data_IF_449368076710
#
_entry.id   IF_449368076710
#
_cell.length_a   1.000
_cell.length_b   1.000
_cell.length_c   1.000
_cell.angle_alpha   90.00
_cell.angle_beta   90.00
_cell.angle_gamma   90.00
#
_symmetry.space_group_name_H-M   'P 1'
#
loop_
_entity.id
_entity.type
_entity.pdbx_description
1 polymer ?
#
# COMPACT_ATOMS: atom_id res chain seq x y z
N UNK A 1 38.62 9.36 -0.04
CA UNK A 1 37.43 9.25 -0.20
C UNK A 1 36.37 9.84 0.81
N UNK A 2 35.76 10.76 0.70
CA UNK A 2 34.66 10.86 1.77
C UNK A 2 34.12 9.70 2.82
N UNK A 3 34.06 9.86 3.82
CA UNK A 3 33.90 8.31 4.31
C UNK A 3 31.84 8.60 4.33
N UNK A 4 31.88 8.12 3.36
CA UNK A 4 29.84 7.78 3.08
C UNK A 4 29.16 7.35 4.33
N UNK A 5 27.93 7.60 4.91
CA UNK A 5 27.37 7.23 6.50
C UNK A 5 26.20 6.94 5.77
N UNK A 6 25.21 6.32 6.86
CA UNK A 6 24.08 6.02 6.67
C UNK A 6 23.03 7.16 6.38
N UNK A 7 23.43 8.71 7.27
CA UNK A 7 22.63 10.10 6.74
C UNK A 7 22.91 10.68 5.70
N UNK A 8 24.26 10.38 4.96
CA UNK A 8 24.07 10.92 3.69
C UNK A 8 23.25 10.03 3.16
N UNK A 9 23.21 8.21 2.76
CA UNK A 9 22.15 7.52 1.82
C UNK A 9 21.10 8.32 2.39
N UNK A 10 20.71 8.72 3.47
CA UNK A 10 18.92 8.91 3.72
C UNK A 10 18.52 10.60 3.20
N UNK A 11 19.93 11.56 2.99
CA UNK A 11 19.49 12.74 2.36
C UNK A 11 18.88 12.54 0.93
N UNK A 12 19.74 11.50 -0.17
CA UNK A 12 19.57 10.63 -1.19
C UNK A 12 18.23 10.48 -1.22
N UNK A 13 17.28 9.82 -0.98
CA UNK A 13 16.13 9.43 -1.17
C UNK A 13 15.43 10.39 -1.24
N UNK A 14 14.32 9.99 -2.35
CA UNK A 14 13.19 10.92 -2.65
C UNK A 14 14.11 12.35 -3.29
N UNK A 15 15.46 12.48 -3.60
CA UNK A 15 15.61 13.69 -5.05
C UNK A 15 16.07 13.33 -6.00
N UNK A 16 15.34 14.34 -6.99
CA UNK A 16 15.34 14.21 -8.70
C UNK A 16 16.61 13.86 -8.93
N UNK A 17 16.43 12.86 -9.73
CA UNK A 17 18.03 11.97 -10.23
C UNK A 17 18.68 13.75 -11.12
N UNK A 18 17.97 14.48 -11.51
CA UNK A 18 18.56 15.91 -11.71
C UNK A 18 19.35 16.72 -11.07
N UNK A 19 18.81 16.77 -9.96
CA UNK A 19 19.39 17.47 -8.88
C UNK A 19 20.54 17.65 -8.81
N UNK A 20 21.29 19.24 -9.23
CA UNK A 20 22.36 19.27 -9.59
C UNK A 20 23.54 19.08 -8.42
N UNK A 21 23.48 18.81 -7.20
CA UNK A 21 24.03 18.48 -5.98
C UNK A 21 24.05 16.87 -5.69
N UNK A 22 22.65 16.20 -6.23
CA UNK A 22 22.94 14.84 -6.54
C UNK A 22 23.69 14.34 -7.64
N UNK A 23 23.83 15.01 -8.52
CA UNK A 23 24.40 14.56 -9.64
C UNK A 23 26.44 14.65 -9.53
N UNK A 24 26.46 15.65 -8.76
CA UNK A 24 27.94 16.03 -8.16
C UNK A 24 28.35 15.23 -7.37
N UNK A 25 27.62 14.25 -6.15
CA UNK A 25 27.36 13.16 -5.11
C UNK A 25 28.31 12.43 -5.95
N UNK A 26 26.96 11.75 -7.16
CA UNK A 26 26.95 10.71 -7.73
C UNK A 26 28.09 10.55 -8.65
N UNK A 27 28.92 11.74 -8.69
CA UNK A 27 30.02 11.64 -9.98
C UNK A 27 31.24 12.03 -8.97
N UNK A 28 30.97 12.40 -7.85
CA UNK A 28 31.87 12.36 -6.53
C UNK A 28 32.45 10.70 -6.28
N UNK A 29 31.25 9.91 -6.28
CA UNK A 29 31.47 8.70 -5.86
C UNK A 29 32.11 7.51 -7.15
N UNK A 30 32.40 8.20 -8.34
CA UNK A 30 32.56 7.40 -9.24
C UNK A 30 31.66 6.27 -10.18
N UNK A 31 30.27 6.86 -9.41
CA UNK A 31 29.41 5.80 -10.70
C UNK A 31 28.40 6.21 -11.57
N UNK A 32 29.10 7.52 -12.28
CA UNK A 32 28.58 8.34 -13.42
C UNK A 32 27.46 9.20 -12.97
N UNK A 33 26.59 9.72 -14.13
CA UNK A 33 25.29 9.99 -13.70
C UNK A 33 24.28 9.18 -13.27
N UNK A 34 23.41 9.81 -12.91
CA UNK A 34 22.18 9.04 -11.86
C UNK A 34 20.89 8.79 -12.89
N UNK A 35 20.40 7.85 -13.59
CA UNK A 35 19.07 7.57 -14.08
C UNK A 35 18.28 8.81 -14.64
N UNK A 36 18.53 9.30 -16.07
CA UNK A 36 17.38 10.08 -15.99
C UNK A 36 16.08 9.77 -16.24
N UNK A 37 16.05 8.45 -16.61
CA UNK A 37 14.88 8.28 -16.90
C UNK A 37 13.86 6.62 -16.25
N UNK A 38 13.02 5.91 -16.22
CA UNK A 38 12.86 5.03 -15.35
C UNK A 38 13.56 3.46 -16.25
N UNK A 39 13.87 3.53 -17.80
CA UNK A 39 13.97 2.61 -18.73
C UNK A 39 15.82 2.52 -18.37
N UNK A 40 16.52 3.43 -17.38
CA UNK A 40 17.57 3.28 -17.71
C UNK A 40 18.17 2.48 -16.50
N UNK A 41 17.99 2.01 -15.42
CA UNK A 41 17.56 1.02 -14.65
C UNK A 41 18.01 1.74 -13.24
N UNK A 42 18.44 0.49 -12.19
CA UNK A 42 19.54 1.03 -11.17
C UNK A 42 20.63 1.22 -11.45
N UNK A 43 21.25 1.68 -10.45
CA UNK A 43 23.24 2.12 -10.52
C UNK A 43 23.34 1.46 -9.15
N UNK A 44 25.09 1.01 -9.35
CA UNK A 44 25.60 -0.16 -8.14
C UNK A 44 26.42 1.16 -8.21
N UNK A 45 27.10 1.55 -7.07
CA UNK A 45 27.91 1.84 -6.58
C UNK A 45 28.85 0.29 -5.80
N UNK A 46 29.97 0.57 -6.17
CA UNK A 46 31.18 -0.14 -5.58
C UNK A 46 32.85 -0.41 -5.40
N UNK A 47 32.80 -0.06 -3.76
CA UNK A 47 34.03 0.02 -3.38
C UNK A 47 34.35 -1.44 -3.17
N UNK A 48 35.42 -1.76 -3.64
CA UNK A 48 36.17 -3.18 -3.67
C UNK A 48 37.29 -3.32 -2.48
N UNK A 49 37.89 -1.73 -2.07
CA UNK A 49 38.15 -1.97 -0.76
C UNK A 49 37.84 -2.00 0.20
N UNK A 50 36.63 -1.65 0.77
CA UNK A 50 36.01 -1.52 1.65
C UNK A 50 35.01 -2.16 1.71
N UNK A 51 34.77 -3.59 0.52
CA UNK A 51 33.51 -4.26 0.02
C UNK A 51 32.36 -3.69 0.42
N UNK A 52 32.06 -2.23 0.08
CA UNK A 52 31.27 -1.39 0.15
C UNK A 52 30.14 -1.85 -1.22
N UNK A 53 29.17 -2.32 -1.37
CA UNK A 53 27.85 -2.10 -1.81
C UNK A 53 27.05 -1.51 -1.60
N UNK A 54 26.30 -0.26 -2.83
CA UNK A 54 25.56 0.54 -2.62
C UNK A 54 24.39 0.26 -3.92
N UNK A 55 23.11 -0.53 -3.63
CA UNK A 55 22.47 -0.25 -5.10
C UNK A 55 21.70 0.83 -4.67
N UNK A 56 20.85 1.75 -5.95
CA UNK A 56 20.27 2.65 -6.15
C UNK A 56 18.98 2.16 -7.05
N UNK A 57 18.57 2.12 -6.43
CA UNK A 57 17.00 1.93 -7.47
C UNK A 57 16.20 3.81 -7.92
N UNK A 58 15.14 3.76 -8.64
CA UNK A 58 14.91 4.89 -9.33
C UNK A 58 13.19 4.71 -9.46
N UNK A 59 12.41 5.17 -9.25
CA UNK A 59 10.75 5.42 -9.39
C UNK A 59 10.47 6.79 -9.88
N UNK A 60 9.39 6.61 -10.06
CA UNK A 60 8.05 7.64 -10.65
C UNK A 60 7.82 7.60 -8.72
N UNK A 61 8.24 7.62 -7.69
CA UNK A 61 7.75 8.00 -6.44
C UNK A 61 8.34 8.93 -5.82
N UNK A 62 7.32 10.31 -6.20
CA UNK A 62 7.29 11.11 -5.26
C UNK A 62 6.11 12.41 -5.65
N UNK A 63 5.06 11.30 -5.08
CA UNK A 63 3.77 12.57 -5.33
C UNK A 63 3.19 12.50 -4.66
N UNK A 64 2.61 12.74 -3.73
CA UNK A 64 1.31 13.10 -2.89
C UNK A 64 -0.24 12.46 -3.53
N UNK A 65 0.15 12.46 -4.70
CA UNK A 65 -1.25 11.69 -6.07
C UNK A 65 -0.81 10.98 -6.77
N UNK A 66 0.16 10.08 -6.89
CA UNK A 66 0.89 9.24 -7.58
C UNK A 66 -0.80 8.16 -7.85
N UNK A 67 -0.87 7.77 -9.27
CA UNK A 67 -0.02 7.81 -10.63
C UNK A 67 -0.21 8.96 -10.95
N UNK A 68 0.69 9.10 -12.17
CA UNK A 68 -0.10 10.25 -12.62
C UNK A 68 -0.59 10.02 -14.05
N UNK A 69 -1.56 11.03 -14.13
CA UNK A 69 -3.00 11.16 -15.38
C UNK A 69 -1.73 11.16 -16.49
N UNK A 70 -2.09 9.60 -16.84
CA UNK A 70 -1.52 9.03 -18.42
C UNK A 70 -1.95 10.12 -19.51
N UNK A 71 -1.30 11.32 -19.66
CA UNK A 71 -1.96 11.73 -21.43
C UNK A 71 -0.62 11.10 -22.69
N UNK A 72 -1.14 10.35 -23.27
CA UNK A 72 -0.68 10.19 -24.62
C UNK A 72 0.42 11.44 -25.31
N UNK A 73 1.66 11.89 -25.07
CA UNK A 73 2.19 11.93 -25.87
C UNK A 73 3.56 12.60 -25.80
N UNK A 74 3.96 12.62 -24.72
CA UNK A 74 5.24 12.91 -23.86
C UNK A 74 5.84 12.50 -22.84
N UNK A 75 6.68 11.21 -22.56
CA UNK A 75 7.14 10.50 -21.61
C UNK A 75 8.61 11.14 -21.01
N UNK A 76 8.40 12.29 -20.02
CA UNK A 76 9.47 13.19 -19.49
C UNK A 76 9.01 12.92 -17.60
N UNK A 77 9.19 11.94 -17.28
CA UNK A 77 8.69 11.75 -15.55
C UNK A 77 10.09 11.95 -15.16
N UNK A 78 10.06 12.81 -13.79
CA UNK A 78 10.92 12.74 -12.85
C UNK A 78 10.94 11.48 -12.36
N UNK A 79 12.52 11.69 -12.13
CA UNK A 79 13.05 9.67 -11.88
C UNK A 79 13.35 10.67 -10.07
N UNK A 80 13.06 9.83 -8.89
CA UNK A 80 13.46 9.96 -7.53
C UNK A 80 14.33 8.51 -7.27
N UNK A 81 15.58 8.81 -6.23
CA UNK A 81 16.19 7.91 -5.89
C UNK A 81 14.93 7.23 -4.65
N UNK A 82 14.42 5.97 -4.83
CA UNK A 82 12.84 5.08 -4.36
C UNK A 82 14.27 4.54 -3.54
N UNK A 83 14.73 4.09 -3.75
CA UNK A 83 15.68 3.11 -3.01
C UNK A 83 17.27 2.79 -2.68
N UNK A 84 17.87 2.70 -1.65
CA UNK A 84 19.17 1.91 -1.52
C UNK A 84 19.11 1.28 -0.72
N UNK A 85 19.76 -0.06 -1.30
CA UNK A 85 20.48 -1.26 -0.90
C UNK A 85 21.82 -1.25 -0.12
N UNK A 86 21.39 -0.84 1.41
CA UNK A 86 22.90 -0.67 1.77
C UNK A 86 23.44 -1.93 2.33
N UNK A 87 22.84 -3.34 2.73
CA UNK A 87 23.72 -4.41 2.82
C UNK A 87 22.59 -5.27 2.81
N UNK A 88 23.22 -6.59 1.69
CA UNK A 88 22.39 -7.51 1.55
C UNK A 88 23.45 -9.21 1.41
N UNK A 89 22.96 -10.04 2.24
CA UNK A 89 23.27 -11.40 1.87
C UNK A 89 22.28 -12.15 1.22
N UNK A 90 23.07 -12.85 -0.03
CA UNK A 90 22.78 -13.49 -0.85
C UNK A 90 21.92 -14.99 -0.23
N UNK A 91 20.70 -15.19 -0.69
CA UNK A 91 20.18 -16.34 0.02
C UNK A 91 21.08 -17.65 -0.04
N UNK A 92 21.12 -18.60 0.97
CA UNK A 92 22.16 -19.35 1.21
C UNK A 92 23.84 -19.55 0.88
N UNK A 93 23.94 -18.37 1.70
CA UNK A 93 25.57 -18.05 1.62
C UNK A 93 25.90 -18.09 2.93
N UNK A 94 26.67 -18.53 3.57
CA UNK A 94 27.40 -19.28 4.64
C UNK A 94 28.41 -17.76 5.09
N UNK A 95 28.25 -18.07 6.61
CA UNK A 95 28.36 -17.01 7.58
C UNK A 95 30.15 -16.27 7.68
N UNK A 96 30.55 -17.12 7.45
CA UNK A 96 32.38 -16.42 6.52
C UNK A 96 32.29 -15.80 5.52
N UNK A 97 31.72 -16.03 4.50
CA UNK A 97 31.29 -15.47 3.57
C UNK A 97 31.50 -13.98 3.37
N UNK A 98 31.03 -13.53 4.13
CA UNK A 98 29.89 -12.31 4.33
C UNK A 98 30.16 -11.24 5.69
N UNK A 99 31.11 -11.00 5.91
CA UNK A 99 31.87 -9.69 6.97
C UNK A 99 31.49 -8.87 6.19
N UNK A 100 30.44 -7.95 7.28
CA UNK A 100 30.78 -6.05 6.99
C UNK A 100 31.53 -5.46 7.33
N UNK A 101 32.46 -4.96 6.39
CA UNK A 101 33.50 -3.99 6.22
C UNK A 101 33.48 -2.89 6.44
N UNK A 102 32.56 -2.14 6.59
CA UNK A 102 31.89 -0.83 6.29
C UNK A 102 32.60 -0.28 8.07
N UNK A 103 33.26 0.76 8.05
CA UNK A 103 33.27 1.69 9.32
C UNK A 103 32.61 1.50 10.53
N UNK A 104 32.66 1.88 11.62
CA UNK A 104 31.67 2.14 12.38
C UNK A 104 31.18 2.86 12.27
N UNK A 105 31.97 3.65 11.87
CA UNK A 105 31.30 5.30 11.71
C UNK A 105 29.95 5.43 10.56
N UNK A 106 30.48 4.37 9.80
CA UNK A 106 28.93 3.79 8.58
C UNK A 106 27.89 3.99 9.25
N UNK A 107 27.42 3.19 9.76
CA UNK A 107 26.64 2.61 11.16
C UNK A 107 26.22 3.51 12.41
N UNK A 108 26.98 4.45 12.17
CA UNK A 108 26.80 5.60 13.70
C UNK A 108 25.35 5.86 13.59
N UNK A 109 24.37 5.54 14.90
CA UNK A 109 23.34 5.79 15.13
C UNK A 109 22.07 5.36 14.34
N UNK A 110 22.88 3.91 13.70
CA UNK A 110 21.51 3.30 13.20
C UNK A 110 22.09 1.53 13.52
N UNK A 111 21.21 0.51 12.75
CA UNK A 111 21.01 -1.07 13.40
C UNK A 111 22.15 -1.25 12.60
N UNK A 112 22.81 -2.56 13.27
CA UNK A 112 24.59 -2.81 12.45
C UNK A 112 24.31 -4.27 11.84
N UNK A 113 24.39 -4.52 10.47
CA UNK A 113 24.12 -6.15 9.66
C UNK A 113 24.60 -7.21 10.90
N UNK A 114 25.42 -7.10 11.86
CA UNK A 114 25.72 -8.09 12.82
C UNK A 114 24.94 -8.41 14.00
N UNK A 115 23.91 -7.36 14.48
CA UNK A 115 22.69 -7.38 15.11
C UNK A 115 21.74 -8.05 15.50
N UNK A 116 21.72 -8.99 16.44
CA UNK A 116 20.42 -9.74 17.12
C UNK A 116 19.29 -9.03 17.33
N UNK A 117 18.49 -10.08 17.25
CA UNK A 117 17.04 -9.92 17.11
C UNK A 117 16.42 -8.94 18.06
N UNK A 118 17.26 -9.17 19.20
CA UNK A 118 16.44 -8.74 20.56
C UNK A 118 17.28 -7.03 20.38
N UNK A 119 18.55 -6.42 19.96
CA UNK A 119 18.78 -5.06 19.20
C UNK A 119 17.57 -5.02 18.25
N UNK A 120 17.47 -5.74 17.04
CA UNK A 120 16.40 -5.10 16.15
C UNK A 120 15.17 -4.79 16.85
N UNK A 121 14.82 -5.73 17.71
CA UNK A 121 12.92 -5.46 18.49
C UNK A 121 13.19 -3.92 19.00
N UNK A 122 14.88 -4.21 19.64
CA UNK A 122 14.82 -2.60 20.67
C UNK A 122 14.82 -1.30 19.80
N UNK A 123 15.68 -1.23 18.58
CA UNK A 123 15.77 -0.16 17.33
C UNK A 123 14.95 0.27 16.83
N UNK A 124 13.93 -0.91 16.39
CA UNK A 124 12.61 -0.14 15.79
C UNK A 124 11.22 -0.40 17.20
N UNK A 125 11.66 -0.42 18.11
CA UNK A 125 10.14 0.26 18.84
C UNK A 125 9.55 -1.10 18.91
N UNK A 126 9.80 -2.38 18.95
CA UNK A 126 8.75 -3.63 18.53
C UNK A 126 7.89 -3.28 17.27
N UNK A 127 8.76 -2.36 16.20
CA UNK A 127 7.77 -2.69 15.13
C UNK A 127 7.99 -3.25 13.91
N UNK A 128 7.66 -5.02 13.47
CA UNK A 128 7.96 -5.74 12.88
C UNK A 128 6.56 -6.41 12.52
N UNK A 129 6.99 -7.16 11.41
CA UNK A 129 6.11 -8.50 10.73
C UNK A 129 7.00 -9.18 10.33
N UNK A 130 6.07 -10.60 11.04
CA UNK A 130 6.08 -11.61 10.42
C UNK A 130 6.54 -12.83 9.28
N UNK A 131 6.91 -12.82 8.63
CA UNK A 131 6.27 -13.53 7.46
C UNK A 131 6.88 -15.41 7.80
N UNK A 132 5.66 -15.90 8.08
CA UNK A 132 5.05 -17.50 8.65
C UNK A 132 6.82 -18.22 7.17
N UNK A 133 5.99 -17.96 5.99
CA UNK A 133 6.71 -18.81 5.10
C UNK A 133 8.19 -18.84 4.49
N UNK A 134 8.39 -17.09 4.94
CA UNK A 134 9.79 -17.41 4.67
C UNK A 134 10.86 -17.30 6.08
N UNK A 135 10.30 -18.20 7.26
CA UNK A 135 11.40 -17.56 8.99
C UNK A 135 11.71 -16.62 8.63
N UNK A 136 11.37 -15.26 8.80
CA UNK A 136 11.98 -13.54 8.56
C UNK A 136 10.93 -13.11 9.17
N UNK A 137 11.77 -12.17 10.29
CA UNK A 137 10.88 -10.99 10.67
C UNK A 137 11.47 -9.71 9.67
N UNK A 138 10.74 -8.84 9.36
CA UNK A 138 11.16 -7.84 8.93
C UNK A 138 10.54 -6.58 9.43
N UNK A 139 11.27 -5.83 9.93
CA UNK A 139 11.44 -4.40 10.85
C UNK A 139 11.42 -3.14 9.85
N UNK A 140 10.54 -2.42 10.18
CA UNK A 140 10.06 -1.28 9.70
C UNK A 140 10.22 0.01 10.46
N UNK A 141 10.98 1.23 10.44
CA UNK A 141 11.48 2.69 10.99
C UNK A 141 11.12 3.75 10.05
N UNK A 142 10.13 4.71 10.24
CA UNK A 142 10.47 5.27 9.52
C UNK A 142 11.54 6.86 10.25
N UNK A 143 12.31 7.14 9.30
CA UNK A 143 12.78 7.64 9.41
C UNK A 143 13.14 9.40 9.34
N UNK A 144 11.73 9.75 8.81
CA UNK A 144 10.98 11.08 8.40
C UNK A 144 9.96 11.13 7.38
N UNK A 145 9.92 12.05 7.09
CA UNK A 145 8.24 12.02 6.24
C UNK A 145 8.25 11.17 4.94
N UNK A 146 9.31 11.35 4.76
CA UNK A 146 9.63 10.80 3.36
C UNK A 146 10.38 9.44 3.10
N UNK A 147 11.43 8.82 4.99
CA UNK A 147 11.88 8.01 4.48
C UNK A 147 11.76 6.75 5.13
N UNK A 148 12.06 5.83 5.07
CA UNK A 148 12.01 4.60 5.92
C UNK A 148 12.49 3.69 5.97
N UNK A 149 13.81 2.95 7.01
CA UNK A 149 14.51 2.36 7.18
C UNK A 149 14.03 0.93 7.15
N UNK A 150 13.71 -0.05 6.38
CA UNK A 150 13.43 -1.65 6.45
C UNK A 150 15.03 -2.65 6.75
N UNK A 151 14.54 -3.83 7.51
CA UNK A 151 15.44 -4.72 7.98
C UNK A 151 14.85 -5.91 7.91
N UNK A 152 15.13 -6.70 7.31
CA UNK A 152 15.24 -8.33 7.21
C UNK A 152 16.13 -9.52 7.91
N UNK A 153 15.53 -9.90 9.00
CA UNK A 153 16.37 -10.74 10.00
C UNK A 153 15.43 -11.98 9.11
N UNK A 154 16.91 -13.11 9.36
CA UNK A 154 16.12 -14.44 9.25
C UNK A 154 16.00 -15.55 10.58
N UNK A 155 15.27 -15.90 11.25
CA UNK A 155 14.77 -16.27 12.07
C UNK A 155 16.21 -17.79 12.87
N UNK A 156 16.01 -18.34 11.12
CA UNK A 156 16.75 -20.01 10.88
C UNK A 156 17.93 -19.50 11.63
N UNK A 157 18.71 -18.37 10.90
CA UNK A 157 20.26 -18.06 10.66
C UNK A 157 20.74 -16.63 11.75
N UNK A 158 19.63 -16.70 12.35
CA UNK A 158 19.42 -15.53 13.07
C UNK A 158 20.51 -14.21 12.98
N UNK A 159 20.17 -13.55 12.00
CA UNK A 159 21.28 -12.28 11.51
C UNK A 159 20.24 -11.57 10.54
N UNK A 160 20.65 -10.37 10.50
CA UNK A 160 20.21 -9.78 9.21
C UNK A 160 20.41 -10.16 7.45
N UNK A 161 19.62 -10.26 6.69
CA UNK A 161 19.78 -10.61 5.77
C UNK A 161 19.66 -9.36 4.60
N UNK A 162 19.32 -8.41 4.92
CA UNK A 162 19.22 -7.03 4.12
C UNK A 162 19.03 -5.62 4.81
N UNK A 163 19.53 -4.80 5.00
CA UNK A 163 19.14 -3.65 5.20
C UNK A 163 18.87 -2.39 3.79
N UNK A 164 17.47 -2.07 4.10
CA UNK A 164 17.08 -1.20 2.50
C UNK A 164 16.85 0.21 3.87
N UNK A 165 17.18 1.14 2.58
CA UNK A 165 16.69 2.75 3.14
C UNK A 165 15.73 2.86 1.95
N UNK A 166 14.52 3.50 1.95
CA UNK A 166 14.02 3.03 0.78
C UNK A 166 12.64 4.46 1.27
N UNK A 167 11.90 5.41 -0.20
CA UNK A 167 10.77 6.46 0.00
C UNK A 167 10.24 5.97 1.15
N UNK A 168 9.49 6.47 1.60
CA UNK A 168 8.07 5.81 2.14
C UNK A 168 6.87 6.05 1.27
N UNK A 169 6.85 4.59 0.89
CA UNK A 169 5.71 4.26 -0.23
C UNK A 169 4.59 4.42 0.30
N UNK A 170 3.62 4.97 -0.53
CA UNK A 170 2.58 5.66 -0.03
C UNK A 170 1.43 4.16 -0.91
N UNK A 171 0.69 3.07 -0.18
CA UNK A 171 -0.01 2.29 -0.91
C UNK A 171 -1.54 2.53 -1.65
N UNK A 172 -1.39 2.33 -2.47
CA UNK A 172 -3.14 2.62 -3.37
C UNK A 172 -4.21 1.62 -2.45
N UNK A 173 -5.35 1.94 -1.93
CA UNK A 173 -6.27 1.17 -1.68
C UNK A 173 -6.80 0.59 -3.06
N UNK A 174 -7.66 1.83 -3.17
CA UNK A 174 -8.60 1.59 -3.97
C UNK A 174 -8.31 3.15 -5.17
N UNK A 175 -7.54 2.30 -6.19
CA UNK A 175 -7.36 3.12 -7.66
C UNK A 175 -8.83 3.49 -8.21
N UNK A 176 -7.87 4.55 -9.54
CA UNK A 176 -8.46 4.91 -10.18
C UNK A 176 -10.11 4.21 -11.36
N UNK A 177 -9.68 2.93 -11.10
CA UNK A 177 -10.39 1.46 -11.63
C UNK A 177 -11.51 1.73 -11.20
N UNK A 178 -11.47 2.02 -9.59
CA UNK A 178 -12.89 1.55 -8.27
C UNK A 178 -13.17 2.88 -8.40
N UNK A 179 -12.81 4.04 -8.60
CA UNK A 179 -13.01 5.46 -7.68
C UNK A 179 -13.16 6.22 -9.51
N UNK A 180 -13.05 5.93 -10.31
CA UNK A 180 -13.46 6.55 -11.51
C UNK A 180 -14.37 6.51 -12.31
N UNK A 181 -15.44 6.87 -13.25
CA UNK A 181 -15.81 6.74 -14.62
C UNK A 181 -14.87 6.67 -15.99
N UNK A 182 -13.79 7.79 -15.73
CA UNK A 182 -13.51 7.87 -17.03
C UNK A 182 -12.68 7.00 -17.84
N UNK A 183 -11.82 5.68 -16.63
CA UNK A 183 -10.79 4.59 -16.86
C UNK A 183 -11.87 3.58 -18.08
N UNK A 184 -13.13 3.45 -18.12
CA UNK A 184 -13.94 2.91 -18.90
C UNK A 184 -14.37 3.42 -20.04
N UNK A 185 -14.81 4.93 -19.38
CA UNK A 185 -15.11 5.52 -21.07
C UNK A 185 -13.80 6.09 -22.17
N UNK A 186 -12.75 5.41 -21.87
CA UNK A 186 -11.83 5.28 -22.66
C UNK A 186 -11.80 3.97 -23.62
N UNK A 187 -13.03 3.11 -23.06
CA UNK A 187 -13.34 1.91 -23.81
C UNK A 187 -14.28 1.43 -24.68
N UNK A 188 -15.15 2.15 -24.42
CA UNK A 188 -16.48 2.54 -25.43
C UNK A 188 -17.66 3.26 -25.17
N UNK A 189 -18.51 4.19 -26.03
CA UNK A 189 -19.57 4.57 -26.41
C UNK A 189 -20.48 4.26 -25.43
N UNK A 190 -20.76 5.54 -24.86
CA UNK A 190 -21.58 6.33 -24.04
C UNK A 190 -23.09 5.85 -24.17
N UNK A 191 -23.49 4.57 -23.82
CA UNK A 191 -24.89 4.33 -22.84
C UNK A 191 -24.70 3.86 -21.48
N UNK A 192 -23.58 4.06 -21.12
CA UNK A 192 -23.06 3.36 -19.87
C UNK A 192 -22.67 3.83 -18.79
N UNK A 193 -23.63 5.06 -18.17
CA UNK A 193 -23.21 6.06 -17.40
C UNK A 193 -23.79 6.10 -15.65
N UNK A 194 -24.94 5.58 -16.11
CA UNK A 194 -25.79 4.73 -15.00
C UNK A 194 -25.81 3.43 -14.28
N UNK A 195 -25.04 2.73 -15.63
CA UNK A 195 -24.11 0.91 -14.79
C UNK A 195 -23.33 1.34 -14.19
N UNK A 196 -22.11 2.10 -14.70
CA UNK A 196 -20.77 2.33 -14.36
C UNK A 196 -21.35 2.75 -12.91
N UNK A 197 -21.81 3.50 -12.76
CA UNK A 197 -22.72 4.68 -11.35
C UNK A 197 -22.83 2.88 -10.22
N UNK A 198 -23.38 2.17 -10.80
CA UNK A 198 -23.69 1.18 -10.32
C UNK A 198 -22.55 -0.11 -9.61
N UNK A 199 -21.94 0.25 -10.40
CA UNK A 199 -20.58 -0.57 -9.77
C UNK A 199 -19.73 0.13 -8.99
N UNK A 200 -19.67 1.60 -9.07
CA UNK A 200 -18.59 2.52 -8.15
C UNK A 200 -19.74 2.23 -6.85
N UNK A 201 -20.86 2.74 -7.03
CA UNK A 201 -21.80 2.74 -5.63
C UNK A 201 -21.40 1.87 -4.50
N UNK A 202 -20.45 0.61 -3.92
CA UNK A 202 -19.91 -0.15 -3.11
C UNK A 202 -19.02 0.53 -2.38
N UNK A 203 -17.64 1.32 -3.40
CA UNK A 203 -16.66 2.16 -3.38
C UNK A 203 -16.78 3.26 -2.72
N UNK A 204 -18.14 4.36 -3.25
CA UNK A 204 -18.10 5.34 -3.17
C UNK A 204 -19.41 5.72 -1.94
N UNK A 205 -20.04 4.52 -1.37
CA UNK A 205 -20.17 4.19 -0.03
C UNK A 205 -18.98 4.36 1.54
N UNK A 206 -18.03 3.17 0.74
CA UNK A 206 -17.27 3.40 1.74
C UNK A 206 -16.18 4.03 2.10
N UNK A 207 -16.07 5.26 1.04
CA UNK A 207 -15.84 6.78 1.01
C UNK A 207 -16.32 7.20 2.87
N UNK A 208 -17.59 7.21 1.86
CA UNK A 208 -18.83 8.45 2.45
C UNK A 208 -18.80 8.02 3.97
N UNK A 209 -18.59 6.23 4.03
CA UNK A 209 -17.96 5.60 5.59
C UNK A 209 -16.87 5.88 6.48
N UNK A 210 -15.60 6.48 5.57
CA UNK A 210 -14.34 6.71 5.96
C UNK A 210 -14.39 8.64 6.48
N UNK A 211 -15.50 8.98 5.32
CA UNK A 211 -15.80 10.73 5.81
C UNK A 211 -16.74 10.47 7.27
N UNK A 212 -17.57 9.87 7.42
CA UNK A 212 -18.38 10.12 8.89
C UNK A 212 -17.79 9.65 9.81
N UNK A 213 -17.06 8.60 9.62
CA UNK A 213 -16.23 7.87 10.86
C UNK A 213 -14.86 9.21 11.17
N UNK A 214 -14.69 10.11 10.63
CA UNK A 214 -13.44 10.70 10.37
C UNK A 214 -12.36 10.33 10.29
N UNK A 215 -12.13 8.88 9.45
CA UNK A 215 -10.72 8.52 9.14
C UNK A 215 -9.65 8.97 7.79
N UNK A 216 -10.61 9.97 7.03
CA UNK A 216 -9.92 10.17 6.00
C UNK A 216 -9.11 12.13 6.77
N UNK A 217 -8.16 12.17 6.25
CA UNK A 217 -7.03 13.03 6.97
C UNK A 217 -7.63 14.75 5.82
N UNK A 218 -8.40 14.51 6.31
CA UNK A 218 -9.48 16.22 5.70
C UNK A 218 -8.90 17.69 6.39
N UNK A 219 -8.88 18.99 5.98
CA UNK A 219 -9.23 20.34 6.75
C UNK A 219 -10.54 19.87 7.07
N UNK A 220 -10.43 20.77 8.57
CA UNK A 220 -11.80 20.71 9.30
C UNK A 220 -13.06 21.26 9.16
N UNK A 221 -12.88 22.38 7.73
CA UNK A 221 -14.26 22.97 7.61
C UNK A 221 -14.62 22.42 5.98
N UNK A 222 -14.14 21.06 5.50
CA UNK A 222 -14.82 20.10 4.81
C UNK A 222 -15.54 19.33 5.43
N UNK A 223 -15.55 18.92 6.81
CA UNK A 223 -16.14 18.25 7.80
C UNK A 223 -17.47 18.84 8.20
N UNK A 224 -17.35 20.48 8.21
CA UNK A 224 -18.52 21.26 8.59
C UNK A 224 -19.54 21.22 7.29
N UNK A 225 -19.14 20.27 6.77
CA UNK A 225 -20.21 20.25 4.96
C UNK A 225 -20.74 18.74 5.02
N UNK A 226 -22.21 18.54 5.13
CA UNK A 226 -22.22 17.37 5.29
C UNK A 226 -22.24 16.73 3.80
N UNK A 227 -21.35 15.52 3.58
CA UNK A 227 -21.56 14.63 2.50
C UNK A 227 -22.74 13.62 2.92
N UNK A 228 -23.80 13.80 1.76
CA UNK A 228 -24.65 12.88 1.60
C UNK A 228 -24.89 11.75 0.80
N UNK A 229 -25.81 10.97 0.28
CA UNK A 229 -25.73 9.34 0.12
C UNK A 229 -25.94 9.43 -1.57
N UNK A 230 -26.22 10.85 -2.19
CA UNK A 230 -26.14 10.96 -3.83
C UNK A 230 -24.95 10.70 -4.25
N UNK A 231 -24.79 9.34 -4.90
CA UNK A 231 -23.62 8.82 -5.91
C UNK A 231 -23.15 10.08 -6.82
N UNK A 232 -23.32 11.06 -6.99
CA UNK A 232 -22.92 12.37 -7.85
C UNK A 232 -22.10 13.16 -7.30
N UNK A 233 -22.21 13.00 -6.00
CA UNK A 233 -21.95 13.96 -4.91
C UNK A 233 -20.56 13.22 -4.04
N UNK A 234 -20.77 11.98 -4.00
CA UNK A 234 -19.56 10.92 -3.45
C UNK A 234 -18.93 11.17 -4.29
N UNK A 235 -18.82 10.74 -5.42
CA UNK A 235 -18.08 10.88 -6.70
C UNK A 235 -17.20 12.33 -7.17
N UNK A 236 -18.01 13.46 -6.98
CA UNK A 236 -17.24 14.42 -6.68
C UNK A 236 -16.16 15.10 -5.83
N UNK A 237 -16.81 14.95 -4.51
CA UNK A 237 -16.00 14.43 -3.39
C UNK A 237 -14.99 13.69 -3.64
N UNK A 238 -14.99 12.49 -3.74
CA UNK A 238 -14.16 11.78 -4.10
C UNK A 238 -12.72 12.75 -5.07
N UNK A 239 -13.32 12.91 -6.08
CA UNK A 239 -12.71 13.58 -7.52
C UNK A 239 -12.37 15.07 -6.89
N UNK A 240 -12.52 15.62 -6.12
CA UNK A 240 -12.37 16.64 -5.45
C UNK A 240 -11.01 16.92 -4.16
N UNK A 241 -11.53 15.92 -3.13
CA UNK A 241 -10.21 15.74 -2.38
C UNK A 241 -9.16 14.53 -2.18
N UNK A 242 -9.69 13.84 -3.13
CA UNK A 242 -8.65 12.30 -3.14
C UNK A 242 -8.46 12.03 -4.43
N UNK A 243 -8.62 12.72 -5.45
CA UNK A 243 -8.32 13.00 -6.96
C UNK A 243 -8.51 11.72 -7.45
N UNK A 244 -9.73 10.97 -7.18
CA UNK A 244 -10.28 9.78 -7.71
C UNK A 244 -9.75 8.39 -7.05
N UNK A 245 -9.10 8.37 -5.95
CA UNK A 245 -8.00 7.65 -5.43
C UNK A 245 -8.40 6.81 -4.04
N UNK A 246 -8.10 5.72 -3.31
CA UNK A 246 -7.84 5.92 -1.72
C UNK A 246 -6.41 5.58 -1.50
N UNK A 247 -5.54 6.83 -0.86
CA UNK A 247 -4.50 5.78 -0.25
C UNK A 247 -3.90 5.54 1.20
N UNK A 248 -3.22 4.90 1.36
CA UNK A 248 -2.68 5.04 3.02
C UNK A 248 -2.97 6.21 3.77
N UNK A 249 -1.77 6.62 3.14
CA UNK A 249 -1.45 8.36 3.72
C UNK A 249 -2.96 9.50 3.68
N UNK A 250 -3.72 9.30 3.54
CA UNK A 250 -5.26 10.00 3.41
C UNK A 250 -6.02 9.31 4.71
N UNK A 251 -5.54 8.10 5.16
CA UNK A 251 -5.84 8.03 6.25
C UNK A 251 -5.29 8.39 7.84
N UNK A 252 -6.23 8.66 8.39
CA UNK A 252 -6.03 8.80 9.90
C UNK A 252 -5.04 7.04 10.05
N UNK A 253 -4.23 7.85 11.43
CA UNK A 253 -3.56 6.25 11.97
C UNK A 253 -4.46 5.39 12.92
N UNK A 254 -5.50 4.77 12.29
CA UNK A 254 -6.54 4.33 13.33
C UNK A 254 -5.65 2.59 13.24
N UNK A 255 -5.57 2.01 14.50
CA UNK A 255 -5.18 0.64 14.40
C UNK A 255 -6.52 -0.68 13.35
N UNK A 256 -5.75 -1.79 13.00
CA UNK A 256 -6.07 -2.14 11.78
C UNK A 256 -6.72 -1.40 10.83
N UNK A 257 -7.14 -0.28 10.42
CA UNK A 257 -8.25 0.22 9.41
C UNK A 257 -7.35 0.09 8.20
N UNK A 258 -6.26 0.28 7.74
CA UNK A 258 -5.22 0.10 6.31
C UNK A 258 -5.47 -1.52 6.17
N UNK A 259 -5.11 -2.33 6.73
CA UNK A 259 -5.15 -3.92 6.26
C UNK A 259 -7.07 -4.48 6.60
N UNK A 260 -7.79 -3.86 6.89
CA UNK A 260 -9.27 -3.96 7.08
C UNK A 260 -9.36 -3.40 5.41
N UNK A 261 -9.27 -2.28 4.81
CA UNK A 261 -9.48 -1.66 3.92
C UNK A 261 -8.62 -2.26 2.53
N UNK A 262 -7.89 -2.86 3.12
CA UNK A 262 -6.74 -3.95 1.99
C UNK A 262 -7.86 -5.19 1.77
N UNK A 263 -8.18 -5.72 2.94
CA UNK A 263 -9.08 -6.78 3.09
C UNK A 263 -10.24 -7.04 2.46
N UNK A 264 -11.31 -5.78 2.36
CA UNK A 264 -12.15 -5.31 1.83
C UNK A 264 -12.04 -5.66 0.28
N UNK A 265 -11.23 -5.17 -0.11
CA UNK A 265 -10.45 -4.50 -1.97
C UNK A 265 -10.27 -6.54 -2.50
N UNK A 266 -9.42 -6.92 -1.70
CA UNK A 266 -8.74 -8.39 -2.24
C UNK A 266 -9.50 -9.08 -2.69
N UNK A 267 -9.97 -10.28 -3.50
CA UNK A 267 -10.48 -11.33 -3.54
C UNK A 267 -9.86 -12.77 -3.30
N UNK A 268 -10.52 -13.08 -1.80
CA UNK A 268 -9.57 -14.37 -1.89
C UNK A 268 -9.48 -14.78 -0.30
N UNK A 269 -9.32 -13.64 0.37
CA UNK A 269 -8.97 -14.15 1.69
C UNK A 269 -9.46 -13.56 3.15
N UNK A 270 -11.05 -13.16 2.28
CA UNK A 270 -11.86 -12.41 2.99
C UNK A 270 -13.07 -13.09 3.73
N UNK A 271 -12.36 -13.70 4.38
CA UNK A 271 -12.97 -14.96 5.42
C UNK A 271 -12.63 -14.73 6.78
N UNK A 272 -13.22 -13.90 7.64
CA UNK A 272 -12.90 -14.05 9.38
C UNK A 272 -13.70 -14.81 9.88
N UNK A 273 -13.01 -16.03 10.72
CA UNK A 273 -13.45 -16.92 11.99
C UNK A 273 -13.25 -15.95 12.89
N UNK A 274 -14.61 -15.52 13.98
CA UNK A 274 -14.84 -15.50 15.04
C UNK A 274 -14.59 -16.08 16.06
N UNK A 275 -14.16 -15.36 17.29
CA UNK A 275 -13.72 -16.71 18.39
C UNK A 275 -15.16 -17.61 18.57
N UNK A 276 -16.32 -17.11 18.38
CA UNK A 276 -17.88 -18.23 18.44
C UNK A 276 -18.05 -18.68 17.02
N UNK A 277 -16.93 -19.24 16.17
CA UNK A 277 -16.97 -20.14 14.68
C UNK A 277 -17.77 -19.45 13.79
N UNK A 278 -18.46 -18.47 13.90
CA UNK A 278 -18.97 -17.67 13.24
C UNK A 278 -17.98 -17.13 11.86
N UNK A 279 -18.23 -17.77 10.43
CA UNK A 279 -17.62 -17.02 9.70
C UNK A 279 -18.29 -15.72 8.83
N UNK A 280 -17.43 -15.04 8.95
CA UNK A 280 -17.48 -13.45 7.94
C UNK A 280 -17.16 -12.89 6.64
N UNK A 281 -17.66 -13.09 5.56
CA UNK A 281 -16.89 -12.63 4.79
C UNK A 281 -17.13 -11.13 4.38
N UNK A 282 -15.67 -10.27 4.04
CA UNK A 282 -16.03 -9.43 4.14
C UNK A 282 -15.28 -8.33 2.84
N UNK A 283 -15.46 -9.05 1.63
CA UNK A 283 -15.02 -8.59 0.55
C UNK A 283 -16.66 -7.56 -0.14
N UNK A 284 -16.06 -6.81 -0.57
CA UNK A 284 -17.03 -5.31 -0.61
C UNK A 284 -18.09 -5.64 -1.48
N UNK A 285 -18.17 -6.31 -2.29
CA UNK A 285 -19.04 -6.72 -3.42
C UNK A 285 -19.97 -7.99 -2.63
N UNK A 286 -19.91 -8.66 -1.54
CA UNK A 286 -20.65 -9.16 -0.63
C UNK A 286 -20.78 -8.52 0.16
N UNK A 287 -20.51 -7.53 0.95
CA UNK A 287 -20.64 -6.68 1.79
C UNK A 287 -22.49 -6.28 1.27
N UNK A 288 -21.78 -5.54 -0.51
CA UNK A 288 -23.27 -4.77 -0.72
C UNK A 288 -24.16 -5.73 -1.15
N UNK A 289 -24.28 -6.86 -1.42
CA UNK A 289 -24.81 -8.00 -1.76
C UNK A 289 -25.94 -8.35 -0.47
N UNK A 290 -24.89 -7.90 0.61
CA UNK A 290 -26.11 -8.62 2.05
C UNK A 290 -26.54 -6.96 2.44
N UNK A 291 -26.13 -5.77 2.17
CA UNK A 291 -26.94 -4.69 2.04
C UNK A 291 -28.12 -4.77 1.51
N UNK A 292 -28.19 -5.04 0.16
CA UNK A 292 -29.32 -5.69 -0.45
C UNK A 292 -30.46 -6.42 -0.16
N UNK A 293 -29.96 -7.44 0.64
CA UNK A 293 -30.68 -8.64 1.37
C UNK A 293 -30.75 -9.80 0.52
N UNK A 294 -29.79 -9.53 -0.63
CA UNK A 294 -29.68 -10.96 -1.48
C UNK A 294 -28.83 -11.74 -1.36
N UNK A 295 -28.09 -11.67 -0.16
CA UNK A 295 -27.21 -12.81 0.32
C UNK A 295 -27.46 -14.84 0.38
N UNK A 296 -28.30 -14.44 0.53
CA UNK A 296 -29.00 -16.15 0.56
C UNK A 296 -29.36 -16.45 -1.16
N UNK A 297 -30.05 -15.51 -1.63
CA UNK A 297 -30.31 -15.89 -2.94
C UNK A 297 -28.79 -15.78 -3.65
N UNK A 298 -28.05 -15.13 -3.59
CA UNK A 298 -26.53 -15.30 -4.07
C UNK A 298 -25.72 -17.03 -4.20
N UNK A 299 -25.56 -16.69 -2.76
CA UNK A 299 -24.90 -18.24 -2.47
C UNK A 299 -25.98 -19.21 -3.15
N UNK A 300 -27.51 -19.41 -3.07
CA UNK A 300 -28.01 -20.63 -3.93
C UNK A 300 -27.83 -20.22 -5.42
N UNK A 301 -27.40 -19.47 -5.96
CA UNK A 301 -27.03 -19.24 -7.31
C UNK A 301 -26.03 -19.86 -7.56
N UNK A 302 -24.84 -19.23 -6.43
CA UNK A 302 -23.59 -19.72 -6.71
C UNK A 302 -23.50 -21.87 -6.45
N UNK A 303 -23.97 -21.93 -5.95
CA UNK A 303 -23.99 -23.52 -5.49
C UNK A 303 -24.81 -24.12 -6.70
N UNK A 304 -25.95 -23.22 -8.00
CA UNK A 304 -26.22 -23.91 -8.72
C UNK A 304 -26.17 -22.96 -10.19
N UNK A 305 -24.95 -23.44 -10.47
CA UNK A 305 -23.89 -23.35 -12.12
C UNK A 305 -24.53 -23.53 -12.80
N UNK A 306 -25.80 -24.68 -13.17
CA UNK A 306 -26.24 -25.34 -14.48
C UNK A 306 -27.65 -24.86 -14.89
N UNK A 307 -27.72 -23.77 -13.58
CA UNK A 307 -29.76 -22.84 -14.26
C UNK A 307 -29.35 -22.57 -15.27
N UNK A 308 -29.84 -22.56 -16.53
CA UNK A 308 -29.77 -22.03 -17.55
C UNK A 308 -30.03 -20.20 -17.74
N UNK A 309 -30.87 -19.74 -16.64
CA UNK A 309 -30.56 -18.79 -16.42
C UNK A 309 -29.89 -17.92 -15.57
N UNK A 310 -28.62 -18.84 -15.02
CA UNK A 310 -28.01 -18.10 -14.11
C UNK A 310 -26.85 -17.52 -13.98
N UNK A 311 -26.78 -17.33 -15.61
CA UNK A 311 -25.48 -16.09 -16.06
C UNK A 311 -26.70 -14.85 -15.87
N UNK A 312 -28.17 -14.86 -16.22
CA UNK A 312 -28.62 -13.65 -15.94
C UNK A 312 -29.02 -13.01 -14.82
N UNK A 313 -29.16 -14.32 -13.60
CA UNK A 313 -29.38 -13.66 -12.49
C UNK A 313 -28.55 -13.23 -11.99
N UNK A 314 -26.99 -14.20 -11.99
CA UNK A 314 -26.00 -13.38 -11.70
C UNK A 314 -25.28 -12.45 -11.60
N UNK A 315 -25.75 -12.02 -13.05
CA UNK A 315 -25.38 -10.57 -13.78
C UNK A 315 -26.37 -9.37 -13.38
N UNK A 316 -27.83 -9.70 -12.75
CA UNK A 316 -28.26 -8.81 -12.10
C UNK A 316 -28.17 -8.39 -10.13
N UNK A 317 -27.46 -9.83 -9.96
CA UNK A 317 -26.70 -9.52 -8.54
C UNK A 317 -25.07 -8.85 -8.66
N UNK A 318 -24.60 -9.11 -9.45
CA UNK A 318 -23.03 -8.90 -9.32
C UNK A 318 -23.13 -7.71 -10.29
N UNK A 319 -23.86 -7.26 -11.18
CA UNK A 319 -23.43 -6.19 -11.86
C UNK A 319 -24.65 -5.05 -12.06
N UNK A 320 -25.61 -5.61 -12.29
CA UNK A 320 -26.78 -4.53 -11.90
C UNK A 320 -27.51 -4.07 -10.68
N UNK A 321 -27.15 -4.44 -9.29
CA UNK A 321 -27.43 -4.56 -8.33
C UNK A 321 -26.93 -2.70 -7.98
N UNK A 322 -28.00 -2.02 -7.41
CA UNK A 322 -28.00 -0.83 -7.17
C UNK A 322 -28.77 -0.95 -5.29
N UNK A 323 -28.17 0.30 -4.16
CA UNK A 323 -29.05 0.04 -3.37
C UNK A 323 -29.64 0.90 -3.29
N UNK A 324 -30.70 1.51 -3.10
CA UNK A 324 -31.73 2.46 -2.58
C UNK A 324 -30.91 3.31 -1.30
N UNK A 325 -31.64 4.39 -0.57
CA UNK A 325 -31.15 5.49 0.24
C UNK A 325 -30.92 4.13 1.57
N UNK A 326 -32.36 3.31 1.89
CA UNK A 326 -32.34 2.39 3.09
C UNK A 326 -31.39 1.15 2.86
N UNK A 327 -31.26 0.99 2.16
CA UNK A 327 -29.79 -0.25 1.66
C UNK A 327 -28.85 0.65 1.83
N UNK A 328 -28.39 1.65 1.36
CA UNK A 328 -26.91 2.47 1.31
C UNK A 328 -26.30 2.53 2.97
N UNK A 329 -27.85 3.10 4.03
CA UNK A 329 -27.28 3.54 5.09
C UNK A 329 -27.12 1.75 6.04
N UNK A 330 -27.87 0.40 5.70
CA UNK A 330 -27.37 -0.29 5.59
C UNK A 330 -26.06 -1.12 5.51
N UNK A 331 -25.54 -0.56 4.21
CA UNK A 331 -23.98 -0.93 4.00
C UNK A 331 -23.28 -0.12 4.86
N UNK A 332 -23.57 1.25 5.40
CA UNK A 332 -22.57 1.67 6.14
C UNK A 332 -22.46 1.49 7.29
N UNK A 333 -23.78 0.73 7.90
CA UNK A 333 -24.06 -0.08 9.19
C UNK A 333 -22.80 -1.33 9.64
N UNK A 334 -22.87 -2.25 8.22
CA UNK A 334 -22.39 -2.98 7.70
C UNK A 334 -20.73 -2.90 7.83
N UNK A 335 -20.06 -1.90 7.20
CA UNK A 335 -19.16 -1.88 7.06
C UNK A 335 -18.51 -1.46 8.78
N UNK A 336 -18.94 -0.39 9.27
CA UNK A 336 -18.51 -0.42 10.90
C UNK A 336 -18.64 -1.60 11.41
N UNK A 337 -19.74 -2.75 11.46
CA UNK A 337 -19.39 -4.06 11.87
C UNK A 337 -18.42 -4.89 11.58
N UNK A 338 -18.36 -5.23 10.13
CA UNK A 338 -17.05 -5.83 9.59
C UNK A 338 -15.95 -4.64 10.19
N UNK A 339 -15.79 -3.97 10.33
CA UNK A 339 -14.29 -3.27 11.43
C UNK A 339 -14.04 -3.56 12.28
N UNK A 340 -15.29 -3.48 13.10
CA UNK A 340 -15.12 -3.93 14.67
C UNK A 340 -14.95 -5.43 14.57
N UNK A 341 -15.01 -6.42 14.12
CA UNK A 341 -14.89 -8.20 13.94
C UNK A 341 -13.69 -8.20 13.14
N UNK A 342 -13.02 -7.52 12.47
CA UNK A 342 -11.92 -7.29 11.95
C UNK A 342 -11.21 -6.88 12.82
N UNK A 343 -10.77 -5.95 13.32
CA UNK A 343 -10.19 -5.48 14.24
C UNK A 343 -10.00 -6.39 15.56
N UNK A 344 -11.37 -7.22 16.00
CA UNK A 344 -11.05 -8.22 17.12
C UNK A 344 -10.30 -9.52 17.06
N UNK A 345 -10.43 -9.45 15.30
CA UNK A 345 -9.55 -10.81 15.06
C UNK A 345 -8.05 -10.36 14.77
N UNK A 346 -7.56 -9.57 14.28
CA UNK A 346 -6.76 -9.15 14.01
C UNK A 346 -5.87 -8.93 15.37
N UNK A 347 -6.65 -8.40 16.59
CA UNK A 347 -5.80 -8.47 17.72
C UNK A 347 -5.65 -9.34 18.65
N UNK A 348 -6.56 -10.77 18.35
CA UNK A 348 -6.47 -11.93 18.76
C UNK A 348 -5.21 -12.66 18.20
N UNK A 349 -5.17 -12.42 16.79
CA UNK A 349 -3.56 -13.43 16.52
C UNK A 349 -2.63 -13.11 16.52
N UNK A 350 -2.48 -11.39 17.08
CA UNK A 350 -1.16 -10.97 17.47
C UNK A 350 -0.99 -11.03 18.90
N UNK A 351 -1.57 -12.14 19.98
CA UNK A 351 -1.21 -12.87 21.12
C UNK A 351 -0.47 -13.78 20.77
N UNK A 352 -0.22 -14.58 20.03
CA UNK A 352 0.41 -15.25 19.55
C UNK A 352 1.30 -15.41 18.74
#
# INVERSE_FOLDING_TARGET
MENITVHDLIQMIGRKSTDPEFVQWYTSLGIGAPPSALKDGGKLFQDKQHQLQIGFDYGIINDRFYPPVISDEDFNYDCYCSRIEVFQISYGANEDEYQDRKPATFWQDFIHPGSTLEECIEFFDGNYGKDGAFHCYTFHKKLNETVELIVSFTSDNRRIRWIEIFISECTEIFGYRQLSLDWKSKLSNWRGMELELRRLQPYLLLIKWLFDQRYLLLPEDVYQQPLGLDEQALLDFTNKYLNGHLWNNQLVDVPYLYDFLFSVAQSGYNTIKTPEGKTWDIHIDHLYIKAAELWETYKKLEKNYKDPEWNTKMYNITTLLHLDEEQSLTMLRIFTEAFEIFKRHSMELRKY
#
